data_IF_251849475434
#
_entry.id   IF_251849475434
#
_cell.length_a   1.000
_cell.length_b   1.000
_cell.length_c   1.000
_cell.angle_alpha   90.00
_cell.angle_beta   90.00
_cell.angle_gamma   90.00
#
_symmetry.space_group_name_H-M   'P 1'
#
loop_
_entity.id
_entity.type
_entity.pdbx_description
1 polymer ?
#
# COMPACT_ATOMS: atom_id res chain seq x y z
N UNK A 1 -7.96 -9.74 -3.79
CA UNK A 1 -6.69 -9.85 -3.90
C UNK A 1 -5.70 -10.86 -3.49
N UNK A 2 -4.63 -11.16 -4.28
CA UNK A 2 -3.73 -12.05 -4.41
C UNK A 2 -2.71 -11.57 -3.08
N UNK A 3 -2.92 -13.25 -2.58
CA UNK A 3 -1.72 -12.89 -1.43
C UNK A 3 -0.58 -12.59 -1.60
N UNK A 4 0.09 -13.11 -2.93
CA UNK A 4 1.71 -12.85 -3.10
C UNK A 4 1.94 -11.66 -3.74
N UNK A 5 1.33 -10.74 -4.17
CA UNK A 5 1.01 -9.17 -4.44
C UNK A 5 1.42 -8.23 -3.84
N UNK A 6 0.95 -8.35 -1.92
CA UNK A 6 1.70 -7.35 -1.46
C UNK A 6 2.98 -8.24 -0.89
N UNK A 7 3.47 -9.17 -0.46
CA UNK A 7 4.16 -9.73 -0.17
C UNK A 7 5.39 -9.34 -0.71
N UNK A 8 5.36 -9.60 -2.07
CA UNK A 8 6.15 -9.01 -3.31
C UNK A 8 6.67 -7.58 -3.65
N UNK A 9 5.36 -6.35 -2.89
CA UNK A 9 5.84 -5.10 -3.30
C UNK A 9 6.74 -5.02 -1.47
N UNK A 10 6.48 -5.40 -0.86
CA UNK A 10 7.03 -5.49 0.49
C UNK A 10 8.95 -5.89 -0.11
N UNK A 11 8.96 -7.22 -0.24
CA UNK A 11 10.14 -7.27 -0.51
C UNK A 11 10.53 -6.55 -1.93
N UNK A 12 10.18 -6.28 -2.47
CA UNK A 12 10.65 -5.29 -3.68
C UNK A 12 10.67 -3.32 -3.26
N UNK A 13 10.01 -3.49 -2.52
CA UNK A 13 9.95 -1.78 -1.80
C UNK A 13 8.83 -1.43 -3.00
N UNK A 14 8.32 -1.70 -3.55
CA UNK A 14 7.49 -1.05 -4.91
C UNK A 14 6.60 0.09 -4.22
N UNK A 15 6.88 0.97 -4.63
CA UNK A 15 5.68 2.46 -5.08
C UNK A 15 4.74 1.83 -5.15
N UNK A 16 3.34 2.00 -4.43
CA UNK A 16 2.05 1.79 -5.31
C UNK A 16 1.42 3.18 -4.75
N UNK A 17 0.22 2.58 -5.48
CA UNK A 17 -1.35 3.93 -5.16
C UNK A 17 -1.91 2.63 -4.45
N UNK A 18 -2.11 2.92 -3.09
CA UNK A 18 -3.78 2.23 -2.79
C UNK A 18 -4.73 2.93 -2.82
N UNK A 19 -5.61 2.78 -3.47
CA UNK A 19 -7.45 3.04 -3.12
C UNK A 19 -8.27 2.81 -2.32
N UNK A 20 -8.68 3.27 -1.75
CA UNK A 20 -9.50 2.89 -0.34
C UNK A 20 -10.85 2.73 -1.09
N UNK A 21 -11.63 2.06 -0.09
CA UNK A 21 -13.25 1.79 -0.59
C UNK A 21 -14.01 3.15 -0.56
N UNK A 22 -13.74 4.07 -0.27
CA UNK A 22 -14.29 5.29 0.05
C UNK A 22 -13.66 6.55 -1.37
N UNK A 23 -12.94 5.95 -1.84
CA UNK A 23 -12.19 6.82 -3.04
C UNK A 23 -10.89 7.53 -2.93
N UNK A 24 -10.37 7.40 -1.59
CA UNK A 24 -9.13 8.32 -1.03
C UNK A 24 -7.72 6.90 -1.90
N UNK A 25 -6.48 7.93 -2.42
CA UNK A 25 -6.17 7.47 -3.11
C UNK A 25 -4.29 8.00 -2.07
N UNK A 26 -3.34 7.18 -2.46
CA UNK A 26 -2.35 7.25 -1.51
C UNK A 26 -1.44 6.71 -1.80
N UNK A 27 -0.13 7.47 -2.52
CA UNK A 27 1.16 7.03 -3.29
C UNK A 27 2.26 6.30 -1.72
N UNK A 28 2.44 5.47 -1.56
CA UNK A 28 3.27 4.55 -0.85
C UNK A 28 4.01 3.80 -1.18
N UNK A 29 4.93 3.18 -0.01
CA UNK A 29 5.36 1.64 0.06
C UNK A 29 4.80 0.74 1.08
N UNK A 30 4.97 0.20 0.91
CA UNK A 30 4.53 -1.04 2.04
C UNK A 30 5.35 -1.77 3.11
N UNK A 31 5.26 -1.31 4.43
CA UNK A 31 6.42 -2.30 4.62
C UNK A 31 5.86 -3.49 5.78
N UNK A 32 4.62 -3.47 6.16
CA UNK A 32 4.45 -4.87 6.49
C UNK A 32 2.74 -5.24 6.14
N UNK A 33 2.89 -6.70 6.12
CA UNK A 33 1.42 -7.02 6.48
C UNK A 33 1.14 -7.98 7.43
N UNK A 34 0.16 -7.90 8.27
CA UNK A 34 -0.60 -8.60 8.98
C UNK A 34 -2.11 -9.26 8.70
N UNK A 35 -2.78 -9.86 9.40
CA UNK A 35 -3.89 -10.32 9.07
C UNK A 35 -5.00 -9.75 8.12
N UNK A 36 -5.23 -8.52 8.98
CA UNK A 36 -6.48 -8.09 8.56
C UNK A 36 -5.64 -6.55 8.08
N UNK A 37 -4.39 -6.31 8.08
CA UNK A 37 -4.29 -4.95 7.68
C UNK A 37 -2.72 -5.22 7.46
N UNK A 38 -2.46 -3.78 7.28
CA UNK A 38 -0.71 -3.42 6.25
C UNK A 38 -0.42 -2.23 6.74
N UNK A 39 0.95 -2.04 7.39
CA UNK A 39 1.43 -0.72 7.29
C UNK A 39 2.32 -0.35 6.34
N UNK A 40 1.82 1.20 6.29
CA UNK A 40 2.38 1.88 5.03
C UNK A 40 3.49 3.00 5.22
N UNK A 41 4.36 3.47 4.21
CA UNK A 41 5.00 4.74 4.77
C UNK A 41 4.57 5.59 3.61
N UNK A 42 3.61 6.70 3.87
CA UNK A 42 3.60 7.56 3.09
C UNK A 42 3.39 8.83 3.17
N UNK A 43 4.64 9.79 2.60
CA UNK A 43 5.38 11.06 2.73
C UNK A 43 5.90 11.32 3.89
N UNK A 44 6.90 10.20 4.19
CA UNK A 44 7.94 10.04 5.37
C UNK A 44 6.89 9.78 6.65
N UNK A 45 5.27 9.31 6.72
CA UNK A 45 4.90 8.84 7.78
C UNK A 45 4.18 7.22 7.39
N UNK A 46 4.41 6.84 8.69
CA UNK A 46 3.86 5.28 8.95
C UNK A 46 2.16 5.82 9.18
N UNK A 47 1.88 4.70 8.23
CA UNK A 47 -0.14 4.69 8.61
C UNK A 47 -0.38 3.14 8.52
N UNK A 48 -1.37 2.76 9.34
CA UNK A 48 -1.46 1.00 9.31
C UNK A 48 -3.49 1.51 8.37
N UNK A 49 -3.15 0.68 7.38
CA UNK A 49 -4.28 0.33 6.84
C UNK A 49 -5.09 -0.99 6.96
N UNK A 50 -6.76 -0.82 6.99
CA UNK A 50 -7.21 -1.98 7.56
C UNK A 50 -7.29 -2.70 6.00
N UNK A 51 -7.30 -4.12 5.68
CA UNK A 51 -7.45 -4.65 4.46
C UNK A 51 -8.76 -4.47 3.83
N UNK A 52 -9.53 -4.43 4.70
CA UNK A 52 -11.26 -4.35 4.40
C UNK A 52 -11.67 -3.23 3.78
N UNK A 53 -10.54 -2.06 3.78
CA UNK A 53 -10.84 -0.89 3.88
C UNK A 53 -9.98 -0.53 1.82
N UNK A 54 -9.88 -1.42 1.80
CA UNK A 54 -9.03 -0.67 0.00
C UNK A 54 -9.47 -2.12 -0.92
N UNK A 55 -9.41 -1.10 -1.45
CA UNK A 55 -10.69 -1.59 -3.33
C UNK A 55 -9.33 -1.84 -4.05
N UNK A 56 -8.81 -1.38 -4.24
CA UNK A 56 -7.61 -1.92 -5.17
C UNK A 56 -6.23 -1.29 -4.65
N UNK A 57 -4.82 -1.98 -5.13
CA UNK A 57 -3.44 -1.76 -5.05
C UNK A 57 -3.11 -1.82 -6.34
N UNK A 58 -2.01 -1.14 -6.79
CA UNK A 58 -1.91 -0.73 -7.88
C UNK A 58 -0.37 -0.11 -8.13
N UNK A 59 0.71 -0.62 -8.58
CA UNK A 59 1.88 -0.27 -9.13
C UNK A 59 1.94 1.55 -9.37
N UNK A 60 2.51 2.14 -9.05
CA UNK A 60 2.48 3.57 -9.07
C UNK A 60 4.17 4.10 -9.38
N UNK A 61 4.01 5.66 -9.93
CA UNK A 61 5.35 5.96 -10.59
C UNK A 61 6.24 6.43 -9.61
N UNK A 62 7.17 5.53 -9.02
CA UNK A 62 8.10 6.13 -7.76
C UNK A 62 8.29 7.88 -7.95
N UNK A 63 8.27 8.28 -8.72
CA UNK A 63 8.79 9.76 -8.85
C UNK A 63 7.64 10.62 -8.39
N UNK A 64 6.19 9.39 -8.04
CA UNK A 64 5.07 10.31 -6.88
C UNK A 64 5.48 10.14 -5.65
N UNK A 65 6.14 9.42 -5.81
CA UNK A 65 6.31 8.94 -4.07
C UNK A 65 7.47 10.23 -3.73
N UNK A 66 7.03 10.86 -2.25
CA UNK A 66 7.54 11.86 -1.67
C UNK A 66 8.10 11.64 -0.50
#
# INVERSE_FOLDING_TARGET
>A
MENGYIETCIINQNVVNIITMNGFQMVCKILEEAADNIVVICGGKKKMVYKHAISTIEPANPGLYA
#
